data_IF_026439793438
#
_entry.id   IF_026439793438
#
_cell.length_a   1.000
_cell.length_b   1.000
_cell.length_c   1.000
_cell.angle_alpha   90.00
_cell.angle_beta   90.00
_cell.angle_gamma   90.00
#
_symmetry.space_group_name_H-M   'P 1'
#
loop_
_entity.id
_entity.type
_entity.pdbx_description
1 polymer ?
#
# COMPACT_ATOMS: atom_id res chain seq x y z
N UNK A 1 -13.51 6.15 -4.84
CA UNK A 1 -14.01 5.20 -5.90
C UNK A 1 -13.58 3.95 -5.38
N UNK A 2 -14.04 3.42 -5.13
CA UNK A 2 -13.54 1.50 -4.71
C UNK A 2 -15.05 0.83 -5.48
N UNK A 3 -14.24 0.65 -6.73
CA UNK A 3 -14.92 -0.31 -7.18
C UNK A 3 -14.59 -1.47 -7.66
N UNK A 4 -15.12 -2.96 -6.69
CA UNK A 4 -14.30 -4.22 -6.94
C UNK A 4 -14.36 -4.76 -5.83
N UNK A 5 -15.77 -5.54 -5.30
CA UNK A 5 -15.98 -6.00 -3.66
C UNK A 5 -15.43 -6.84 -3.56
N UNK A 6 -13.98 -7.27 -4.39
CA UNK A 6 -13.21 -8.80 -4.23
C UNK A 6 -11.94 -8.56 -4.42
N UNK A 7 -11.88 -7.36 -5.00
CA UNK A 7 -10.26 -7.42 -5.47
C UNK A 7 -9.96 -8.06 -6.82
N UNK A 8 -10.63 -8.92 -7.37
CA UNK A 8 -10.98 -9.35 -8.23
C UNK A 8 -11.10 -8.74 -9.76
N UNK A 9 -10.48 -9.01 -10.97
CA UNK A 9 -10.45 -8.41 -12.27
C UNK A 9 -10.53 -9.61 -13.64
N UNK A 10 -11.41 -9.25 -14.13
CA UNK A 10 -11.17 -10.49 -15.64
C UNK A 10 -10.19 -9.77 -16.24
N UNK A 11 -10.15 -10.47 -17.56
CA UNK A 11 -9.10 -10.47 -18.59
C UNK A 11 -9.65 -9.15 -19.34
N UNK A 12 -10.49 -8.80 -19.76
CA UNK A 12 -10.94 -7.84 -20.64
C UNK A 12 -10.99 -6.54 -19.80
N UNK A 13 -11.09 -7.02 -18.62
CA UNK A 13 -11.42 -5.72 -17.42
C UNK A 13 -9.65 -4.96 -17.68
N UNK A 14 -9.07 -5.74 -17.54
CA UNK A 14 -7.72 -5.24 -17.77
C UNK A 14 -7.07 -4.80 -19.05
N UNK A 15 -7.68 -5.31 -20.13
CA UNK A 15 -7.30 -5.11 -21.44
C UNK A 15 -8.17 -3.73 -21.79
N UNK A 16 -9.44 -3.36 -21.37
CA UNK A 16 -9.91 -2.33 -21.18
C UNK A 16 -9.53 -1.02 -20.38
N UNK A 17 -8.85 -1.38 -18.97
CA UNK A 17 -8.17 -0.32 -18.65
C UNK A 17 -6.74 0.03 -19.38
N UNK A 18 -6.10 -1.11 -19.59
CA UNK A 18 -4.96 -0.76 -20.60
C UNK A 18 -5.32 0.19 -21.58
N UNK A 19 -6.39 0.27 -22.62
CA UNK A 19 -6.61 0.90 -23.39
C UNK A 19 -6.96 2.44 -23.15
N UNK A 20 -7.47 2.38 -21.89
CA UNK A 20 -7.99 4.26 -21.36
C UNK A 20 -6.30 5.03 -20.98
N UNK A 21 -5.13 3.96 -20.27
CA UNK A 21 -3.79 4.37 -20.38
C UNK A 21 -3.41 4.55 -21.41
N UNK A 22 -3.28 3.35 -23.01
CA UNK A 22 -2.85 3.89 -24.07
C UNK A 22 -3.14 4.79 -24.85
N UNK A 23 -4.65 5.55 -24.60
CA UNK A 23 -5.34 6.61 -25.13
C UNK A 23 -4.50 7.94 -24.34
N UNK A 24 -4.24 7.82 -23.47
CA UNK A 24 -4.25 8.99 -22.33
C UNK A 24 -2.50 9.57 -22.75
N UNK A 25 -1.20 8.16 -23.41
CA UNK A 25 -0.65 8.46 -24.00
C UNK A 25 -0.30 8.37 -25.30
N UNK A 26 -1.63 8.88 -26.60
CA UNK A 26 -1.48 9.19 -27.69
C UNK A 26 -1.16 7.97 -28.43
N UNK A 27 -1.36 6.30 -27.95
CA UNK A 27 -0.24 5.11 -28.65
C UNK A 27 -1.40 4.78 -29.53
N UNK A 28 -1.23 4.26 -30.59
CA UNK A 28 -1.63 3.17 -31.96
C UNK A 28 -2.63 2.36 -31.27
N UNK A 29 -3.98 2.55 -31.82
CA UNK A 29 -5.20 1.69 -31.40
C UNK A 29 -4.88 0.11 -31.53
N UNK A 30 -4.52 0.19 -32.67
CA UNK A 30 -4.36 -1.19 -33.95
C UNK A 30 -3.46 -2.61 -32.97
N UNK A 31 -2.40 -2.38 -32.45
CA UNK A 31 -1.67 -3.01 -31.47
C UNK A 31 -2.27 -2.72 -30.32
N UNK A 32 -2.94 -2.21 -29.62
CA UNK A 32 -3.10 -2.07 -28.31
C UNK A 32 -3.67 -3.42 -27.64
N UNK A 33 -4.11 -4.52 -27.91
CA UNK A 33 -4.92 -6.03 -27.54
C UNK A 33 -3.16 -6.53 -27.42
N UNK A 34 -2.58 -6.60 -28.51
CA UNK A 34 -1.12 -7.78 -28.17
C UNK A 34 -0.23 -7.03 -27.24
N UNK A 35 -0.17 -5.31 -26.78
CA UNK A 35 0.44 -4.55 -25.85
C UNK A 35 -0.02 -4.97 -24.78
N UNK A 36 -1.19 -4.94 -24.28
CA UNK A 36 -1.96 -5.03 -23.36
C UNK A 36 -1.94 -6.65 -22.80
N UNK A 37 -1.68 -7.76 -23.43
CA UNK A 37 -1.44 -8.74 -23.38
C UNK A 37 -0.28 -9.49 -23.04
N UNK A 38 0.57 -8.23 -23.49
CA UNK A 38 2.25 -8.77 -23.17
C UNK A 38 2.48 -7.93 -21.56
N UNK A 39 1.79 -6.44 -21.47
CA UNK A 39 1.79 -5.98 -20.43
C UNK A 39 1.21 -6.56 -18.89
N UNK A 40 0.17 -7.35 -19.76
CA UNK A 40 -0.64 -8.16 -18.44
C UNK A 40 0.34 -9.59 -17.94
N UNK A 41 1.06 -9.93 -19.25
CA UNK A 41 2.12 -11.34 -18.92
C UNK A 41 3.40 -11.09 -18.04
N UNK A 42 3.86 -9.61 -18.31
CA UNK A 42 5.03 -9.25 -17.54
C UNK A 42 4.34 -8.55 -15.93
N UNK A 43 3.10 -8.07 -16.05
CA UNK A 43 2.98 -7.48 -14.38
C UNK A 43 2.70 -9.32 -13.59
N UNK A 44 2.03 -10.16 -14.56
CA UNK A 44 2.56 -11.47 -13.59
C UNK A 44 3.59 -11.94 -13.75
N UNK A 45 4.90 -11.50 -14.64
CA UNK A 45 6.23 -12.19 -14.30
C UNK A 45 6.83 -11.54 -12.98
N UNK A 46 6.53 -10.30 -13.27
CA UNK A 46 7.12 -9.15 -11.75
C UNK A 46 6.38 -9.77 -10.74
N UNK A 47 5.58 -10.06 -10.63
CA UNK A 47 4.63 -10.73 -9.30
C UNK A 47 3.73 -9.78 -8.56
N UNK A 48 3.43 -8.86 -9.63
CA UNK A 48 2.29 -7.37 -9.04
C UNK A 48 0.91 -7.64 -9.55
N UNK A 49 0.61 -9.04 -10.28
CA UNK A 49 -0.74 -9.90 -10.20
C UNK A 49 -0.67 -11.26 -10.58
N UNK A 50 -1.27 -11.73 -9.73
CA UNK A 50 -1.81 -13.17 -9.71
C UNK A 50 -3.06 -13.73 -11.06
N UNK A 51 -2.55 -14.48 -11.47
CA UNK A 51 -3.36 -15.08 -12.77
C UNK A 51 -3.82 -16.96 -12.19
N UNK A 52 -5.37 -16.59 -12.18
CA UNK A 52 -6.05 -17.70 -11.56
C UNK A 52 -7.52 -18.41 -12.93
N UNK A 53 -7.05 -19.38 -13.07
CA UNK A 53 -7.72 -20.34 -14.39
C UNK A 53 -8.68 -21.03 -13.74
N UNK A 54 -10.05 -20.40 -13.63
CA UNK A 54 -11.32 -21.86 -13.67
C UNK A 54 -11.61 -22.65 -14.14
N UNK A 55 -11.74 -24.06 -14.27
CA UNK A 55 -12.04 -24.81 -15.16
C UNK A 55 -13.69 -24.44 -15.31
N UNK A 56 -14.26 -24.04 -14.43
CA UNK A 56 -16.09 -23.32 -14.41
C UNK A 56 -16.56 -22.16 -15.14
N UNK A 57 -15.01 -21.26 -15.07
CA UNK A 57 -15.06 -20.07 -15.91
C UNK A 57 -14.78 -20.05 -17.09
N UNK A 58 -15.43 -20.94 -17.72
CA UNK A 58 -15.20 -20.84 -19.70
C UNK A 58 -14.02 -20.19 -20.44
N UNK A 59 -12.93 -20.66 -19.96
CA UNK A 59 -11.47 -20.40 -20.31
C UNK A 59 -11.09 -18.47 -19.88
N UNK A 60 -12.09 -18.26 -18.90
CA UNK A 60 -11.97 -16.66 -18.82
C UNK A 60 -10.69 -16.80 -17.14
N UNK A 61 -9.75 -15.95 -17.50
CA UNK A 61 -8.85 -15.93 -16.62
C UNK A 61 -9.10 -14.48 -15.77
N UNK A 62 -8.80 -14.80 -14.30
CA UNK A 62 -9.58 -13.90 -13.18
C UNK A 62 -7.76 -13.37 -12.30
N UNK A 63 -7.69 -12.22 -12.51
CA UNK A 63 -6.75 -11.47 -11.80
C UNK A 63 -6.22 -10.97 -10.56
N UNK A 64 -6.16 -11.11 -9.85
CA UNK A 64 -5.68 -10.20 -8.33
C UNK A 64 -4.59 -9.64 -8.24
N UNK A 65 -4.41 -8.41 -7.60
CA UNK A 65 -3.00 -7.90 -7.20
C UNK A 65 -2.41 -8.73 -5.94
N UNK A 66 -1.12 -8.86 -6.02
CA UNK A 66 -0.30 -9.08 -5.07
C UNK A 66 -0.45 -8.53 -3.67
N UNK A 67 0.34 -8.77 -2.67
CA UNK A 67 0.40 -7.83 -1.85
C UNK A 67 1.72 -6.73 -1.87
N UNK A 68 2.75 -7.07 -3.11
CA UNK A 68 3.28 -6.02 -3.68
C UNK A 68 2.72 -5.31 -4.97
N UNK A 69 1.92 -5.68 -5.77
CA UNK A 69 0.96 -4.84 -5.84
C UNK A 69 0.67 -3.68 -5.51
N UNK A 70 -0.61 -4.48 -4.54
CA UNK A 70 -1.56 -3.57 -3.42
C UNK A 70 -0.21 -2.74 -3.00
N UNK A 71 0.64 -2.87 -2.14
CA UNK A 71 1.58 -1.71 -1.47
C UNK A 71 2.26 -0.87 -2.72
N UNK A 72 2.40 -1.34 -3.91
CA UNK A 72 3.16 0.13 -4.86
C UNK A 72 2.25 0.91 -4.98
N UNK A 73 0.57 0.38 -5.44
CA UNK A 73 -0.69 0.76 -6.04
C UNK A 73 -0.98 2.00 -4.66
N UNK A 74 -1.08 1.33 -3.64
CA UNK A 74 -1.67 2.63 -2.10
C UNK A 74 -0.39 3.30 -2.12
N UNK A 75 0.33 3.42 -2.39
CA UNK A 75 1.65 3.98 -2.11
C UNK A 75 1.31 5.53 -3.13
N UNK A 76 1.23 5.07 -4.62
CA UNK A 76 0.07 5.96 -5.23
C UNK A 76 -1.22 6.70 -5.12
N UNK A 77 -1.87 5.95 -4.75
CA UNK A 77 -3.34 6.23 -5.10
C UNK A 77 -3.55 6.66 -3.62
N UNK A 78 -3.13 6.43 -2.97
CA UNK A 78 -4.43 7.29 -1.78
C UNK A 78 -3.82 8.65 -1.12
N UNK A 79 -4.23 9.51 -1.42
CA UNK A 79 -3.97 10.87 -0.81
C UNK A 79 -4.07 10.32 0.67
N UNK A 80 -2.79 10.50 1.25
CA UNK A 80 -2.58 10.04 3.08
C UNK A 80 -2.71 11.10 3.37
N UNK A 81 -3.55 12.01 3.87
CA UNK A 81 -3.62 13.44 5.11
C UNK A 81 -2.81 12.67 6.16
N UNK A 82 -2.07 13.59 6.55
CA UNK A 82 -1.34 13.00 7.91
C UNK A 82 -2.56 13.60 8.62
N UNK A 83 -2.83 12.78 9.70
CA UNK A 83 -3.38 13.07 11.13
C UNK A 83 -3.14 12.77 12.74
N UNK A 84 -2.70 13.96 13.14
CA UNK A 84 -2.45 13.36 14.35
C UNK A 84 -3.15 13.18 15.20
N UNK A 85 -4.49 12.76 15.34
CA UNK A 85 -5.76 12.41 15.59
C UNK A 85 -5.95 10.91 15.71
N UNK A 86 -5.03 10.65 13.95
CA UNK A 86 -5.32 9.32 14.06
C UNK A 86 -3.92 8.34 14.51
N UNK A 87 -2.70 9.40 14.44
CA UNK A 87 -1.77 8.69 15.21
C UNK A 87 -2.09 8.41 16.44
N UNK A 88 -2.38 9.28 17.52
CA UNK A 88 -3.16 9.58 18.56
C UNK A 88 -4.00 8.09 19.15
N UNK A 89 -4.75 8.01 18.11
CA UNK A 89 -5.39 6.88 17.78
C UNK A 89 -4.86 5.65 18.16
N UNK A 90 -3.76 5.40 17.18
CA UNK A 90 -3.21 4.49 16.97
C UNK A 90 -2.38 4.11 18.50
N UNK A 91 -1.67 4.94 18.89
CA UNK A 91 -0.86 4.86 19.74
C UNK A 91 -2.06 4.31 21.09
N UNK A 92 -3.00 4.94 21.02
CA UNK A 92 -3.71 4.81 22.30
C UNK A 92 -3.92 3.13 21.75
N UNK A 93 -4.77 2.98 21.09
CA UNK A 93 -5.01 1.14 20.76
C UNK A 93 -3.81 0.26 21.11
N UNK A 94 -2.18 0.67 20.74
CA UNK A 94 -0.80 -0.08 21.04
C UNK A 94 -0.96 -0.39 22.81
N UNK A 95 -0.91 0.58 23.58
CA UNK A 95 -0.85 1.13 24.82
C UNK A 95 -1.61 0.05 25.40
N UNK A 96 -3.47 -0.11 25.53
CA UNK A 96 -4.21 -1.14 25.70
C UNK A 96 -3.87 -2.23 25.36
N UNK A 97 -3.42 -3.01 24.06
CA UNK A 97 -2.79 -3.73 24.03
C UNK A 97 -1.46 -4.60 24.29
N UNK A 98 -0.31 -3.68 24.95
CA UNK A 98 0.39 -3.61 25.57
C UNK A 98 0.07 -4.23 26.94
N UNK A 99 -0.40 -2.86 27.63
CA UNK A 99 -0.86 -3.50 28.81
C UNK A 99 -1.59 -4.49 29.48
N UNK A 100 -2.44 -5.43 28.21
CA UNK A 100 -3.38 -6.27 28.72
C UNK A 100 -2.41 -7.54 28.42
N UNK A 101 -1.21 -7.47 27.32
CA UNK A 101 -0.41 -8.57 27.34
C UNK A 101 1.00 -8.41 28.42
N UNK A 102 1.12 -7.26 28.88
CA UNK A 102 2.04 -7.26 30.13
C UNK A 102 0.86 -7.99 31.43
N UNK A 103 -0.18 -7.76 31.56
CA UNK A 103 -0.55 -8.85 32.77
C UNK A 103 -1.09 -9.88 32.51
N UNK A 104 -1.65 -10.08 31.46
CA UNK A 104 -1.47 -11.79 31.10
C UNK A 104 -0.15 -12.42 31.21
N UNK A 105 1.30 -11.36 30.98
CA UNK A 105 2.49 -12.49 31.09
C UNK A 105 2.69 -12.35 32.38
N UNK A 106 2.06 -11.18 32.82
CA UNK A 106 2.44 -11.47 35.11
C UNK A 106 1.88 -12.34 35.45
N UNK A 107 0.33 -12.48 34.90
CA UNK A 107 -0.47 -13.68 36.05
C UNK A 107 0.25 -14.87 34.83
N UNK A 108 1.15 -15.39 34.15
CA UNK A 108 1.90 -16.74 33.89
C UNK A 108 0.30 -17.53 33.32
N UNK A 109 1.18 -18.69 33.51
CA UNK A 109 -0.11 -19.76 31.96
C UNK A 109 0.92 -21.08 31.47
N UNK A 110 -0.09 -21.82 30.75
CA UNK A 110 0.11 -22.86 30.04
C UNK A 110 0.78 -22.23 28.82
N UNK A 111 1.29 -22.99 27.60
CA UNK A 111 1.92 -22.40 26.41
C UNK A 111 1.02 -21.88 25.67
N UNK A 112 -0.79 -22.30 25.76
CA UNK A 112 -1.86 -21.72 25.24
C UNK A 112 -1.89 -20.54 25.46
N UNK A 113 -2.17 -20.32 26.53
CA UNK A 113 -1.78 -18.82 27.53
C UNK A 113 -0.73 -17.97 26.38
N UNK A 114 0.31 -18.44 26.74
CA UNK A 114 1.44 -17.70 26.48
C UNK A 114 1.38 -17.35 24.97
N UNK A 115 0.86 -18.39 24.25
CA UNK A 115 1.14 -17.75 22.85
C UNK A 115 -0.36 -17.11 21.75
N UNK A 116 -1.24 -17.34 22.77
CA UNK A 116 -2.50 -16.57 22.56
C UNK A 116 -2.60 -14.78 23.04
N UNK A 117 -2.52 -15.00 24.25
CA UNK A 117 -2.45 -14.05 25.37
C UNK A 117 -1.22 -12.95 25.33
N UNK A 118 0.34 -13.36 25.08
CA UNK A 118 1.05 -12.53 25.34
C UNK A 118 1.58 -12.43 23.78
N UNK A 119 2.56 -13.47 23.40
CA UNK A 119 2.96 -13.49 21.84
C UNK A 119 1.81 -13.19 21.00
N UNK A 120 0.85 -13.73 20.64
CA UNK A 120 -0.41 -13.18 19.58
C UNK A 120 -0.91 -12.08 19.46
N UNK A 121 -0.74 -11.26 20.54
CA UNK A 121 -0.99 -9.71 20.28
C UNK A 121 0.28 -8.50 20.48
N UNK A 122 1.54 -9.33 21.17
CA UNK A 122 2.73 -8.74 20.49
C UNK A 122 2.59 -8.42 18.78
N UNK A 123 2.55 -10.19 18.27
CA UNK A 123 2.92 -10.48 17.05
C UNK A 123 2.27 -9.90 15.90
N UNK A 124 0.94 -9.63 16.23
CA UNK A 124 -0.55 -9.77 14.88
C UNK A 124 -0.72 -8.48 15.38
N UNK A 125 -0.74 -7.79 16.01
CA UNK A 125 -1.09 -6.26 16.93
C UNK A 125 -0.02 -5.06 16.86
N UNK A 126 -0.27 -4.96 18.05
CA UNK A 126 1.33 -4.11 17.85
C UNK A 126 2.39 -3.94 17.45
N UNK A 127 3.63 -5.28 16.83
CA UNK A 127 4.17 -4.65 15.62
C UNK A 127 3.16 -4.25 14.32
N UNK A 128 1.98 -4.67 13.80
CA UNK A 128 1.68 -4.35 12.54
C UNK A 128 0.80 -2.75 12.47
N UNK A 129 0.77 -2.09 14.16
CA UNK A 129 0.05 -0.88 13.99
C UNK A 129 2.18 0.30 14.31
N UNK A 130 2.80 -0.68 14.83
CA UNK A 130 4.18 0.06 14.49
C UNK A 130 4.91 0.41 13.21
N UNK A 131 4.60 -0.91 12.53
CA UNK A 131 4.69 -0.67 11.02
C UNK A 131 3.79 0.59 10.15
N UNK A 132 2.83 0.30 10.51
CA UNK A 132 1.54 1.70 10.25
C UNK A 132 2.26 2.80 10.15
N UNK A 133 2.90 2.95 11.65
CA UNK A 133 2.81 4.67 12.15
C UNK A 133 4.54 4.67 11.49
N UNK A 134 5.57 4.05 11.49
CA UNK A 134 6.78 3.85 10.35
C UNK A 134 6.93 4.16 9.15
N UNK A 135 5.62 3.64 8.32
CA UNK A 135 5.14 4.09 7.31
C UNK A 135 4.71 5.73 7.15
N UNK A 136 3.76 5.65 8.25
CA UNK A 136 3.41 6.88 8.00
C UNK A 136 4.42 8.21 8.37
N UNK A 137 5.19 8.17 9.17
CA UNK A 137 6.29 8.89 9.42
C UNK A 137 7.61 9.00 8.54
N UNK A 138 7.76 7.98 7.15
CA UNK A 138 8.87 8.22 6.09
C UNK A 138 8.18 8.83 4.91
N UNK A 139 6.71 8.80 5.12
CA UNK A 139 5.79 9.82 4.25
C UNK A 139 5.63 11.19 4.71
N UNK A 140 5.58 11.70 5.74
CA UNK A 140 5.46 12.56 6.56
C UNK A 140 7.14 13.40 6.19
N UNK A 141 7.99 12.61 5.66
CA UNK A 141 9.41 13.48 5.90
C UNK A 141 9.60 13.52 4.43
N UNK A 142 8.41 12.43 3.48
CA UNK A 142 8.52 12.89 1.86
C UNK A 142 7.64 13.66 1.79
N UNK A 143 6.75 14.43 2.17
CA UNK A 143 5.66 15.70 1.83
C UNK A 143 6.26 16.92 2.66
N UNK A 144 7.40 16.86 3.75
CA UNK A 144 8.27 17.47 4.24
C UNK A 144 9.00 18.19 3.17
N UNK A 145 9.84 17.12 2.32
CA UNK A 145 11.19 17.58 1.36
C UNK A 145 10.19 17.74 0.19
N UNK A 146 8.93 17.46 0.03
CA UNK A 146 8.18 17.78 -1.52
C UNK A 146 7.96 19.64 -1.19
N UNK A 147 7.60 19.68 0.20
CA UNK A 147 7.22 21.52 0.87
C UNK A 147 8.64 22.13 0.07
N UNK A 148 9.45 21.84 1.34
CA UNK A 148 10.95 22.08 0.75
C UNK A 148 11.43 22.35 -0.52
N UNK A 149 11.58 21.29 -1.17
CA UNK A 149 11.52 21.24 -2.85
C UNK A 149 10.68 22.53 -3.71
N UNK A 150 9.77 22.64 -3.02
CA UNK A 150 8.44 23.41 -4.00
C UNK A 150 8.88 24.84 -3.18
N UNK A 151 9.07 25.30 -1.99
CA UNK A 151 9.93 26.33 -1.35
C UNK A 151 11.00 26.62 -2.43
N UNK A 152 12.42 25.53 -2.17
CA UNK A 152 13.33 26.07 -2.86
C UNK A 152 13.55 26.45 -4.77
N UNK A 153 12.77 25.60 -5.28
CA UNK A 153 12.27 25.40 -6.67
C UNK A 153 11.34 27.12 -6.67
N UNK A 154 10.58 27.63 -5.77
CA UNK A 154 10.01 29.05 -6.26
C UNK A 154 10.79 30.18 -5.24
N UNK A 155 12.28 29.91 -4.84
CA UNK A 155 13.04 30.91 -4.48
C UNK A 155 14.14 30.87 -5.29
N UNK A 156 14.17 32.08 -6.18
CA UNK A 156 14.87 33.10 -7.19
C UNK A 156 16.63 32.02 -7.89
N UNK A 157 16.52 31.75 -8.59
CA UNK A 157 17.74 31.19 -8.99
C UNK A 157 19.12 31.90 -8.64
N UNK A 158 19.52 31.61 -7.32
CA UNK A 158 20.63 32.04 -6.65
C UNK A 158 21.01 31.62 -5.58
N UNK A 159 19.97 31.27 -4.32
CA UNK A 159 19.84 30.78 -3.00
C UNK A 159 20.13 29.73 -2.73
N UNK A 160 21.48 29.05 -2.75
CA UNK A 160 21.44 27.87 -1.66
C UNK A 160 20.33 27.40 -0.98
N UNK A 161 19.76 26.59 -1.00
CA UNK A 161 18.84 25.50 0.29
C UNK A 161 19.28 25.80 1.22
N UNK A 162 20.84 25.62 1.78
CA UNK A 162 21.56 25.22 2.47
C UNK A 162 21.91 26.81 3.71
N UNK A 163 21.35 27.67 2.98
CA UNK A 163 21.68 29.34 3.93
C UNK A 163 20.76 29.19 5.20
N UNK A 164 19.59 28.31 4.84
CA UNK A 164 18.46 28.59 6.20
C UNK A 164 18.33 28.16 7.12
N UNK A 165 19.29 27.67 7.89
CA UNK A 165 19.34 27.18 9.70
C UNK A 165 18.90 28.18 10.11
N UNK A 166 17.63 28.33 10.74
CA UNK A 166 17.61 28.73 12.15
C UNK A 166 18.32 28.14 13.47
#
# INVERSE_FOLDING_TARGET
>A
MVSGLDGEMSEGELVDAFRHVSKGFEQTHETVAIRANNAINDMVRQRLLNRFTSELADGNAIYRLTPLGIGITDYYIRQREFSTLRLSMQLSIVAEELKRAADAAEEGGDDFHWHRNVFAPLKYSVAEIFDSIDLTQRLMDEQQQERENRYCGAAQPGLACGDLQL
#
